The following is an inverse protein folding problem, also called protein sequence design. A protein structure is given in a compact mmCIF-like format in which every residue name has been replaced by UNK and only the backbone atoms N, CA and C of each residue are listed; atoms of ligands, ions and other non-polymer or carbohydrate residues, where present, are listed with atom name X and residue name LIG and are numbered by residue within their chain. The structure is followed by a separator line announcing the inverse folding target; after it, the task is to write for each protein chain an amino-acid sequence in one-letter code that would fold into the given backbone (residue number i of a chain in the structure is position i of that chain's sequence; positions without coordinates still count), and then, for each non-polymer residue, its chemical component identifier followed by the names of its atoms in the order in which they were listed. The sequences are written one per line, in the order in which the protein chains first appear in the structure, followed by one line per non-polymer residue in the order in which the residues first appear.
data_IF_907577507394
#
_entry.id   IF_907577507394
#
_cell.length_a   1.000
_cell.length_b   1.000
_cell.length_c   1.000
_cell.angle_alpha   90.00
_cell.angle_beta   90.00
_cell.angle_gamma   90.00
#
_symmetry.space_group_name_H-M   'P 1'
#
loop_
_entity.id
_entity.type
_entity.pdbx_description
1 polymer ?
#
# COMPACT_ATOMS: atom_id res chain seq x y z
N UNK A 1 30.64 0.30 6.96
CA UNK A 1 28.93 0.75 6.61
C UNK A 1 28.90 1.67 5.56
N UNK A 2 29.05 1.44 4.60
CA UNK A 2 28.50 2.93 2.87
C UNK A 2 28.12 4.04 3.41
N UNK A 3 28.34 5.39 3.28
CA UNK A 3 27.85 6.32 2.99
C UNK A 3 26.35 6.41 2.72
N UNK A 4 25.78 5.99 1.66
CA UNK A 4 24.51 5.79 1.44
C UNK A 4 23.62 4.66 2.29
N UNK A 5 23.75 3.44 3.01
CA UNK A 5 23.41 3.15 3.92
C UNK A 5 23.08 3.71 5.15
N UNK A 6 24.82 3.98 5.67
CA UNK A 6 24.14 5.13 6.56
C UNK A 6 23.50 6.16 6.63
N UNK A 7 23.16 6.87 5.43
CA UNK A 7 21.71 8.36 5.25
C UNK A 7 20.92 7.06 5.42
N UNK A 8 20.54 6.34 4.70
CA UNK A 8 19.03 5.03 4.98
C UNK A 8 19.07 5.05 6.20
N UNK A 9 19.96 4.65 7.40
CA UNK A 9 19.98 4.10 8.74
C UNK A 9 19.42 5.47 9.24
N UNK A 10 20.41 6.09 9.33
CA UNK A 10 19.52 7.43 9.95
C UNK A 10 18.44 8.17 9.81
N UNK A 11 17.96 8.20 8.32
CA UNK A 11 16.36 8.47 8.20
C UNK A 11 15.41 7.89 8.67
N UNK A 12 15.61 6.75 8.67
CA UNK A 12 14.77 5.34 9.42
C UNK A 12 14.40 5.75 10.52
N UNK A 13 15.31 6.00 10.99
CA UNK A 13 15.64 6.09 13.03
C UNK A 13 14.79 7.25 12.84
N UNK A 14 15.30 8.38 12.52
CA UNK A 14 14.39 10.00 11.98
C UNK A 14 12.90 9.52 12.34
N UNK A 15 12.30 8.63 11.26
CA UNK A 15 11.04 8.25 11.01
C UNK A 15 10.02 7.84 12.20
N UNK A 16 11.24 7.01 12.69
CA UNK A 16 10.51 6.34 13.77
C UNK A 16 10.57 7.46 15.24
N UNK A 17 11.61 8.36 14.93
CA UNK A 17 11.56 9.67 16.46
C UNK A 17 10.68 10.59 16.38
N UNK A 18 10.01 11.00 15.09
CA UNK A 18 8.91 12.06 14.78
C UNK A 18 7.82 11.54 14.66
N UNK A 19 7.86 9.98 14.32
CA UNK A 19 5.99 9.84 14.23
C UNK A 19 6.19 8.74 14.76
N UNK A 20 4.69 9.17 15.62
CA UNK A 20 3.65 8.36 16.68
C UNK A 20 3.45 7.13 15.85
N UNK A 21 4.42 5.77 15.44
CA UNK A 21 3.83 4.73 14.41
C UNK A 21 3.43 3.55 15.29
N UNK A 22 2.44 3.68 14.97
CA UNK A 22 1.38 2.28 14.61
C UNK A 22 0.49 1.67 14.13
N UNK A 23 0.56 0.12 14.31
CA UNK A 23 0.13 -0.54 12.82
C UNK A 23 -0.98 -1.15 13.16
N UNK A 24 -2.29 -1.48 12.33
CA UNK A 24 -3.14 -2.43 12.50
C UNK A 24 -3.33 -3.11 11.21
N UNK A 25 -3.98 -4.33 11.27
CA UNK A 25 -3.82 -5.39 10.50
C UNK A 25 -5.23 -5.65 9.68
N UNK A 26 -5.35 -6.35 9.11
CA UNK A 26 -6.39 -6.85 8.66
C UNK A 26 -5.99 -8.08 7.41
N UNK A 27 -7.14 -9.36 7.48
CA UNK A 27 -6.64 -10.32 6.02
C UNK A 27 -7.76 -9.98 4.90
N UNK A 28 -7.21 -10.38 3.96
CA UNK A 28 -8.47 -9.92 2.59
C UNK A 28 -8.05 -10.83 1.88
N UNK A 29 -9.85 -12.28 1.62
CA UNK A 29 -9.55 -12.88 0.54
C UNK A 29 -9.33 -12.49 -0.57
N UNK A 30 -8.33 -12.78 -1.54
CA UNK A 30 -8.14 -12.85 -2.73
C UNK A 30 -8.56 -13.61 -4.15
N UNK A 31 -9.74 -14.55 -3.86
CA UNK A 31 -10.60 -15.38 -4.42
C UNK A 31 -10.96 -14.81 -5.35
N UNK A 32 -11.88 -13.44 -5.46
CA UNK A 32 -12.79 -12.99 -6.27
C UNK A 32 -11.64 -12.20 -7.42
N UNK A 33 -10.60 -11.16 -7.05
CA UNK A 33 -9.81 -10.92 -8.00
C UNK A 33 -8.80 -11.91 -8.57
N UNK A 34 -8.51 -12.91 -7.93
CA UNK A 34 -7.87 -14.27 -8.86
C UNK A 34 -8.63 -14.78 -9.85
N UNK A 35 -9.86 -14.88 -9.92
CA UNK A 35 -11.02 -15.12 -10.47
C UNK A 35 -10.72 -13.85 -11.91
N UNK A 36 -11.45 -12.90 -11.04
CA UNK A 36 -11.17 -12.05 -12.30
C UNK A 36 -10.11 -11.74 -13.27
N UNK A 37 -8.35 -11.82 -12.74
CA UNK A 37 -7.55 -11.93 -13.40
C UNK A 37 -7.23 -13.09 -14.30
N UNK A 38 -7.73 -14.44 -13.50
CA UNK A 38 -7.92 -15.93 -14.58
C UNK A 38 -8.85 -15.38 -15.81
N UNK A 39 -9.90 -15.17 -15.33
CA UNK A 39 -10.94 -14.43 -16.70
C UNK A 39 -10.33 -13.52 -17.93
N UNK A 40 -9.73 -12.42 -17.42
CA UNK A 40 -9.45 -11.07 -18.05
C UNK A 40 -8.52 -11.22 -18.38
N UNK A 41 -7.58 -11.65 -17.91
CA UNK A 41 -6.05 -11.44 -17.99
C UNK A 41 -5.28 -11.38 -19.70
N UNK A 42 -5.84 -12.69 -20.53
CA UNK A 42 -5.62 -12.34 -22.03
C UNK A 42 -6.06 -11.17 -22.89
N UNK A 43 -7.27 -10.79 -22.36
CA UNK A 43 -8.07 -9.84 -23.42
C UNK A 43 -7.35 -8.50 -22.81
N UNK A 44 -7.03 -8.39 -21.25
CA UNK A 44 -6.22 -6.86 -20.85
C UNK A 44 -5.38 -7.12 -21.49
N UNK A 45 -4.09 -7.95 -21.88
CA UNK A 45 -3.24 -8.15 -22.22
C UNK A 45 -3.33 -7.63 -23.91
N UNK A 46 -4.15 -8.26 -24.50
CA UNK A 46 -4.32 -7.85 -26.07
C UNK A 46 -4.74 -6.69 -26.33
N UNK A 47 -5.94 -6.23 -25.50
CA UNK A 47 -6.18 -4.81 -25.36
C UNK A 47 -5.21 -3.72 -24.95
N UNK A 48 -4.36 -3.80 -23.87
CA UNK A 48 -3.42 -2.54 -23.58
C UNK A 48 -2.28 -3.38 -23.53
N UNK A 49 -1.55 -3.83 -23.92
CA UNK A 49 -0.58 -3.94 -24.14
C UNK A 49 0.45 -4.52 -22.85
N UNK A 50 -0.31 -4.54 -22.19
CA UNK A 50 0.14 -4.67 -20.20
C UNK A 50 -0.29 -5.54 -19.85
N UNK A 51 0.38 -6.38 -19.05
CA UNK A 51 0.10 -7.68 -17.60
C UNK A 51 -1.13 -7.25 -16.78
N UNK A 52 -2.17 -7.83 -16.80
CA UNK A 52 -2.84 -7.37 -15.69
C UNK A 52 -2.41 -8.22 -13.81
N UNK A 53 -1.75 -7.43 -13.14
CA UNK A 53 -1.50 -7.84 -12.06
C UNK A 53 -2.36 -7.34 -10.56
N UNK A 54 -2.02 -7.83 -9.65
CA UNK A 54 -3.32 -7.23 -8.12
C UNK A 54 -2.79 -6.49 -7.97
N UNK A 55 -1.44 -5.97 -8.24
CA UNK A 55 -1.06 -4.08 -7.61
C UNK A 55 -2.06 -3.06 -7.90
N UNK A 56 -2.35 -3.39 -9.27
CA UNK A 56 -3.71 -1.85 -9.89
C UNK A 56 -4.54 -2.45 -8.93
N UNK A 57 -5.18 -2.90 -8.43
CA UNK A 57 -6.05 -3.53 -7.42
C UNK A 57 -6.15 -2.46 -6.28
N UNK A 58 -4.99 -2.57 -5.66
CA UNK A 58 -4.25 -2.30 -4.09
C UNK A 58 -4.18 -0.76 -5.14
N UNK A 59 -3.48 -0.35 -5.36
CA UNK A 59 -2.99 1.30 -5.98
C UNK A 59 -4.86 1.77 -5.88
N UNK A 60 -5.41 1.02 -7.28
CA UNK A 60 -6.80 2.03 -7.32
C UNK A 60 -7.71 2.27 -5.72
N UNK A 61 -7.74 0.84 -4.77
CA UNK A 61 -8.34 0.63 -3.68
C UNK A 61 -8.20 1.88 -2.80
N UNK A 62 -6.55 2.25 -2.73
CA UNK A 62 -6.00 3.50 -1.75
C UNK A 62 -6.22 4.39 -2.04
N UNK A 63 -6.54 4.70 -3.72
CA UNK A 63 -6.74 5.90 -4.28
C UNK A 63 -8.37 5.84 -3.36
N UNK A 64 -9.36 5.27 -3.81
CA UNK A 64 -10.34 5.76 -3.62
C UNK A 64 -10.54 5.73 -2.03
N UNK A 65 -9.89 4.90 -1.40
CA UNK A 65 -9.59 5.16 0.21
C UNK A 65 -9.48 6.24 1.17
N UNK A 66 -8.06 7.15 0.17
CA UNK A 66 -7.56 8.24 0.47
C UNK A 66 -8.61 9.02 0.24
N UNK A 67 -9.23 9.23 -0.94
CA UNK A 67 -10.23 9.94 -1.15
C UNK A 67 -11.59 10.10 -0.08
N UNK A 68 -11.86 9.27 1.11
CA UNK A 68 -12.69 9.09 2.00
C UNK A 68 -12.39 9.31 3.34
N UNK A 69 -10.67 8.89 3.04
CA UNK A 69 -9.80 9.36 4.38
C UNK A 69 -8.62 10.37 4.12
N UNK A 70 -9.16 11.93 4.06
CA UNK A 70 -8.52 12.53 3.61
C UNK A 70 -7.17 12.55 4.87
N UNK A 71 -7.74 12.39 6.13
CA UNK A 71 -6.73 12.48 7.11
C UNK A 71 -5.20 11.87 6.70
N UNK A 72 -5.51 10.39 5.94
CA UNK A 72 -4.37 9.56 5.76
C UNK A 72 -3.56 10.09 4.93
N UNK A 73 -4.20 10.66 3.79
CA UNK A 73 -3.22 11.65 2.95
C UNK A 73 -2.67 12.57 2.85
N UNK A 74 -3.29 13.20 4.37
CA UNK A 74 -2.68 14.61 5.07
C UNK A 74 -1.01 14.17 5.60
N UNK A 75 -0.14 15.67 5.97
CA UNK A 75 0.86 15.35 6.69
C UNK A 75 1.10 16.52 7.51
N UNK A 76 1.82 15.89 8.85
CA UNK A 76 2.27 17.41 9.49
C UNK A 76 3.34 17.81 9.47
N UNK A 77 3.16 19.25 9.03
CA UNK A 77 4.66 20.39 8.82
C UNK A 77 5.16 20.62 10.14
N UNK A 78 6.46 19.76 9.82
CA UNK A 78 7.17 19.69 11.44
C UNK A 78 7.76 21.30 11.63
N UNK A 79 7.76 22.23 10.43
CA UNK A 79 8.32 23.81 10.66
C UNK A 79 7.14 24.57 11.02
N UNK A 80 6.16 24.32 10.06
CA UNK A 80 4.75 25.39 10.83
C UNK A 80 4.15 24.74 11.57
N UNK A 81 3.95 23.42 12.01
CA UNK A 81 3.02 22.55 13.18
C UNK A 81 1.55 22.58 12.66
N UNK A 82 1.49 22.87 11.16
CA UNK A 82 0.15 22.93 10.54
C UNK A 82 -0.04 21.31 9.93
N UNK A 83 -1.45 21.10 10.17
CA UNK A 83 -1.87 19.55 9.04
C UNK A 83 -1.97 20.47 7.56
N UNK A 84 -0.74 19.60 6.78
CA UNK A 84 -1.56 19.85 5.37
C UNK A 84 -2.00 18.74 4.70
N UNK A 85 -3.72 19.22 4.41
CA UNK A 85 -4.40 18.45 3.56
C UNK A 85 -3.92 18.54 2.14
N UNK A 86 -4.25 17.27 0.78
CA UNK A 86 -3.90 17.16 0.13
C UNK A 86 -4.85 17.06 -0.79
N UNK A 87 -5.24 17.74 -2.32
CA UNK A 87 -6.41 17.49 -3.06
C UNK A 87 -6.36 16.60 -3.67
N UNK A 88 -4.95 16.04 -4.18
CA UNK A 88 -4.33 14.83 -5.01
C UNK A 88 -4.18 14.15 -4.35
N UNK A 89 -4.00 12.83 -5.10
CA UNK A 89 -3.37 11.28 -4.26
C UNK A 89 -2.22 10.90 -5.39
N UNK A 90 -0.92 10.86 -4.37
CA UNK A 90 0.04 10.58 -5.23
C UNK A 90 0.39 9.11 -4.51
N UNK A 91 0.48 7.69 -5.15
CA UNK A 91 1.06 7.04 -4.49
C UNK A 91 2.36 6.44 -4.74
N UNK A 92 3.31 6.15 -4.13
CA UNK A 92 4.35 5.64 -4.54
C UNK A 92 4.35 4.30 -3.99
N UNK A 93 4.90 3.32 -4.84
CA UNK A 93 4.85 1.68 -5.14
C UNK A 93 6.32 1.18 -4.75
N UNK A 94 6.98 0.55 -3.53
CA UNK A 94 7.95 0.04 -3.22
C UNK A 94 8.47 -1.31 -4.30
N UNK A 95 9.46 -1.31 -5.20
CA UNK A 95 9.63 -2.18 -5.94
C UNK A 95 10.56 -2.44 -5.01
N UNK A 96 11.00 -3.85 -5.25
CA UNK A 96 12.31 -4.41 -5.31
C UNK A 96 13.78 -4.41 -6.66
N UNK A 97 14.63 -4.04 -6.08
CA UNK A 97 15.29 -3.76 -6.95
C UNK A 97 16.99 -3.88 -6.18
N UNK A 98 18.33 -4.17 -7.05
CA UNK A 98 19.86 -4.66 -6.20
C UNK A 98 19.96 -3.53 -5.92
N UNK A 99 19.37 -2.34 -5.74
CA UNK A 99 19.49 -1.07 -5.48
C UNK A 99 18.44 -0.43 -4.54
N UNK A 100 18.14 -0.45 -3.59
CA UNK A 100 16.72 -0.52 -2.98
C UNK A 100 15.96 1.15 -3.17
N UNK A 101 15.17 1.33 -3.42
CA UNK A 101 14.40 2.57 -3.91
C UNK A 101 13.06 2.80 -3.99
N UNK A 102 11.78 3.37 -3.39
CA UNK A 102 10.12 2.98 -3.64
C UNK A 102 10.61 3.75 -5.01
N UNK A 103 9.82 3.39 -5.74
CA UNK A 103 9.36 3.74 -7.04
C UNK A 103 7.88 4.41 -7.81
N UNK A 104 7.84 5.38 -8.92
CA UNK A 104 6.86 5.11 -9.78
C UNK A 104 7.01 3.83 -11.00
N UNK A 105 6.23 2.96 -11.05
CA UNK A 105 6.31 1.63 -11.80
C UNK A 105 6.93 1.36 -12.76
N UNK A 106 7.51 2.19 -13.95
CA UNK A 106 7.75 2.17 -15.13
C UNK A 106 9.23 2.27 -15.63
N UNK A 107 10.20 2.98 -14.84
CA UNK A 107 11.48 3.17 -14.53
C UNK A 107 12.52 2.73 -14.35
N UNK A 108 12.15 1.73 -13.12
CA UNK A 108 13.39 1.53 -12.45
C UNK A 108 14.28 0.22 -12.57
N UNK A 109 13.82 -0.65 -13.61
CA UNK A 109 14.81 -1.96 -13.92
C UNK A 109 15.88 -1.27 -14.76
N UNK A 110 15.32 0.13 -15.75
CA UNK A 110 16.81 0.77 -16.46
C UNK A 110 17.54 1.51 -15.73
N UNK A 111 17.40 1.48 -14.26
CA UNK A 111 18.11 2.84 -13.92
C UNK A 111 18.95 4.11 -14.37
N UNK A 112 17.26 3.83 -15.16
CA UNK A 112 17.11 5.67 -15.61
C UNK A 112 16.72 6.76 -15.27
N UNK A 113 16.32 5.96 -13.10
CA UNK A 113 15.38 6.99 -12.64
C UNK A 113 16.01 8.30 -12.39
N UNK A 114 15.42 9.74 -12.86
CA UNK A 114 15.35 10.80 -12.22
C UNK A 114 15.46 11.10 -10.85
N UNK A 115 15.94 12.10 -9.93
CA UNK A 115 15.48 12.44 -8.41
C UNK A 115 14.04 12.42 -8.33
N UNK A 116 13.36 13.24 -9.58
CA UNK A 116 12.40 13.91 -9.39
C UNK A 116 11.14 12.80 -9.31
N UNK A 117 11.56 11.63 -10.26
CA UNK A 117 10.84 9.92 -9.83
C UNK A 117 10.57 10.08 -8.76
N UNK A 118 11.43 9.97 -7.90
CA UNK A 118 11.52 9.32 -6.23
C UNK A 118 11.30 10.92 -5.04
N UNK A 119 10.94 11.80 -5.41
CA UNK A 119 10.31 12.74 -4.77
C UNK A 119 8.83 13.47 -4.36
N UNK A 120 8.61 13.32 -3.19
CA UNK A 120 7.08 13.36 -2.79
C UNK A 120 6.40 12.05 -2.90
N UNK A 121 5.08 11.88 -3.29
CA UNK A 121 4.61 11.04 -2.57
C UNK A 121 3.53 11.16 -1.80
N UNK A 122 2.22 11.06 -1.56
CA UNK A 122 1.18 10.92 -0.52
C UNK A 122 1.06 10.28 0.24
N UNK A 123 1.49 8.90 -0.22
CA UNK A 123 0.87 7.47 0.45
C UNK A 123 1.76 6.78 -0.48
N UNK A 124 2.17 5.71 0.64
CA UNK A 124 2.91 4.36 0.03
C UNK A 124 2.18 3.17 0.04
N UNK A 125 2.51 1.99 -1.07
CA UNK A 125 2.34 0.65 -1.03
C UNK A 125 3.72 -0.17 -1.33
N UNK A 126 4.05 -1.11 -0.26
CA UNK A 126 5.06 -1.71 0.05
C UNK A 126 4.45 -2.76 -0.40
N UNK A 127 5.38 -4.12 -0.95
CA UNK A 127 4.88 -5.33 -1.19
C UNK A 127 5.85 -6.37 -0.78
N UNK A 128 5.72 -6.81 0.10
CA UNK A 128 6.42 -8.32 0.88
C UNK A 128 6.36 -9.30 0.14
N UNK A 129 5.11 -9.49 0.12
CA UNK A 129 4.43 -10.97 -0.48
C UNK A 129 4.97 -11.49 -1.68
N UNK A 130 6.10 -10.38 -2.03
CA UNK A 130 6.77 -11.18 -3.48
C UNK A 130 8.30 -11.92 -2.67
N UNK A 131 8.54 -11.78 -1.15
CA UNK A 131 9.70 -12.61 -0.76
C UNK A 131 8.86 -13.40 -0.20
N UNK A 132 7.51 -13.72 0.49
CA UNK A 132 6.90 -14.99 0.92
C UNK A 132 6.31 -14.71 2.46
N UNK A 133 6.48 -13.24 2.59
CA UNK A 133 6.31 -12.72 3.99
C UNK A 133 5.28 -12.73 4.46
N UNK A 134 4.64 -13.34 5.85
CA UNK A 134 2.92 -13.58 6.23
C UNK A 134 2.79 -12.23 6.51
N UNK A 135 2.65 -11.54 7.50
CA UNK A 135 2.71 -10.07 7.92
C UNK A 135 4.06 -9.02 8.61
N UNK A 136 3.76 -7.94 8.85
CA UNK A 136 5.21 -7.50 9.19
C UNK A 136 4.16 -5.76 9.54
N UNK A 137 5.25 -5.06 10.01
CA UNK A 137 5.22 -3.64 10.27
C UNK A 137 5.81 -2.93 9.38
N UNK A 138 5.29 -2.45 8.08
CA UNK A 138 5.86 -1.17 7.36
C UNK A 138 6.50 -0.37 7.96
N UNK A 139 7.37 0.72 7.69
CA UNK A 139 7.72 1.75 8.39
C UNK A 139 7.23 2.79 7.44
N UNK A 140 6.73 4.00 7.85
CA UNK A 140 6.42 4.98 6.85
C UNK A 140 7.54 6.04 6.19
N UNK A 141 7.92 6.56 5.45
CA UNK A 141 8.53 6.92 4.23
C UNK A 141 8.50 8.22 4.41
N UNK A 142 9.04 8.83 5.75
CA UNK A 142 8.70 10.46 5.52
C UNK A 142 8.90 11.39 4.07
N UNK A 143 8.02 12.40 3.75
CA UNK A 143 7.14 12.77 4.68
C UNK A 143 5.80 12.51 5.06
N UNK A 144 5.77 11.27 4.13
CA UNK A 144 4.22 10.59 4.22
C UNK A 144 3.67 10.01 5.49
N UNK A 145 2.29 10.00 5.95
CA UNK A 145 1.68 10.01 7.17
C UNK A 145 1.49 8.45 7.55
N UNK A 146 1.21 7.61 6.57
CA UNK A 146 1.02 6.50 6.49
C UNK A 146 1.32 5.32 5.17
N UNK A 147 1.81 4.21 5.48
CA UNK A 147 1.99 3.16 4.19
C UNK A 147 1.23 1.74 4.78
N UNK A 148 1.05 1.20 3.00
CA UNK A 148 0.44 0.21 3.08
C UNK A 148 1.38 -1.00 3.01
N UNK A 149 1.14 -2.15 3.71
CA UNK A 149 2.16 -3.56 3.68
C UNK A 149 1.00 -4.53 3.11
N UNK A 150 1.62 -5.05 1.86
CA UNK A 150 0.89 -6.39 1.10
C UNK A 150 1.92 -7.36 1.55
N UNK A 151 1.34 -8.27 1.90
CA UNK A 151 1.96 -9.94 1.89
C UNK A 151 1.65 -10.43 0.85
N UNK A 152 2.18 -12.18 1.56
CA UNK A 152 2.19 -12.87 0.40
C UNK A 152 0.68 -13.41 0.89
N UNK A 153 0.09 -14.60 -0.52
CA UNK A 153 -0.81 -14.80 -0.48
C UNK A 153 -0.72 -15.98 -0.51
N UNK A 154 -1.76 -17.27 0.82
CA UNK A 154 -1.28 -18.58 1.31
C UNK A 154 -2.94 -19.28 1.27
N UNK A 155 -3.06 -20.09 0.62
CA UNK A 155 -3.88 -21.01 0.73
C UNK A 155 -4.34 -21.03 2.80
N UNK A 156 -5.57 -20.59 3.31
CA UNK A 156 -5.84 -20.34 4.73
C UNK A 156 -7.26 -21.06 5.05
N UNK A 157 -7.50 -21.85 5.90
CA UNK A 157 -8.95 -22.12 5.94
C UNK A 157 -9.83 -20.93 6.57
N UNK A 158 -10.71 -20.92 6.12
CA UNK A 158 -11.54 -19.43 6.43
C UNK A 158 -13.35 -20.26 7.19
N UNK A 159 -13.69 -19.74 7.70
CA UNK A 159 -15.22 -20.11 8.00
C UNK A 159 -16.14 -19.27 7.22
N UNK A 160 -16.71 -19.56 6.21
CA UNK A 160 -17.61 -19.01 5.70
C UNK A 160 -19.24 -19.27 5.39
N UNK A 161 -19.83 -18.81 5.65
CA UNK A 161 -21.50 -19.31 6.22
C UNK A 161 -21.83 -20.20 6.93
N UNK A 162 -20.86 -20.35 8.15
CA UNK A 162 -20.80 -21.77 8.91
C UNK A 162 -19.76 -22.76 8.42
N UNK A 163 -19.34 -22.94 7.58
CA UNK A 163 -18.51 -23.69 7.00
C UNK A 163 -16.73 -23.45 7.08
N UNK A 164 -16.06 -24.23 6.84
CA UNK A 164 -14.23 -24.52 6.55
C UNK A 164 -14.44 -24.51 5.60
N UNK A 165 -13.85 -23.35 4.55
CA UNK A 165 -13.52 -23.19 3.34
C UNK A 165 -11.90 -23.01 3.18
N UNK A 166 -11.09 -23.27 2.38
CA UNK A 166 -9.89 -22.86 2.17
C UNK A 166 -9.80 -21.82 1.35
N UNK A 167 -9.42 -20.53 1.68
CA UNK A 167 -9.48 -19.50 0.47
C UNK A 167 -7.89 -19.12 0.54
N UNK A 168 -7.23 -18.35 -1.12
CA UNK A 168 -6.09 -17.95 -0.88
C UNK A 168 -6.50 -16.46 -0.36
N UNK A 169 -5.82 -16.47 1.30
CA UNK A 169 -5.72 -15.16 2.09
C UNK A 169 -4.63 -14.23 2.11
N UNK A 170 -4.48 -12.88 2.06
CA UNK A 170 -3.04 -11.91 2.01
C UNK A 170 -3.33 -10.98 3.48
N UNK A 171 -2.27 -10.95 4.00
CA UNK A 171 -2.64 -10.01 5.53
C UNK A 171 -2.23 -8.76 4.72
N UNK A 172 -2.68 -7.45 4.84
CA UNK A 172 -2.42 -6.41 4.79
C UNK A 172 -2.62 -5.73 6.42
N UNK A 173 -1.37 -4.83 5.84
CA UNK A 173 -0.81 -4.04 7.46
C UNK A 173 -0.84 -2.39 7.06
N UNK A 174 -1.59 -1.63 7.50
CA UNK A 174 -1.21 -0.29 7.41
C UNK A 174 -0.67 0.63 8.62
N UNK A 175 0.87 0.99 8.42
CA UNK A 175 1.32 2.02 9.71
C UNK A 175 0.78 3.28 9.07
N UNK A 176 0.68 3.99 10.33
CA UNK A 176 0.19 5.28 10.39
C UNK A 176 0.92 6.23 11.65
N UNK A 177 1.22 7.18 11.59
CA UNK A 177 1.16 8.04 12.10
C UNK A 177 0.42 8.73 13.37
N UNK A 178 0.19 8.36 14.16
CA UNK A 178 -0.88 8.23 15.31
C UNK A 178 -1.03 9.87 15.90
N UNK A 179 -0.25 10.93 15.71
CA UNK A 179 0.04 11.81 16.31
C UNK A 179 -1.21 12.85 14.92
N UNK A 180 -1.75 12.09 13.96
CA UNK A 180 -2.44 12.72 12.57
C UNK A 180 -3.30 11.67 12.70
N UNK A 181 -3.51 11.21 12.32
CA UNK A 181 -4.62 9.71 12.09
C UNK A 181 -5.17 8.85 13.51
N UNK A 182 -6.42 9.19 13.65
CA UNK A 182 -6.60 8.02 14.69
C UNK A 182 -7.24 6.56 14.20
N UNK A 183 -6.95 5.91 15.26
CA UNK A 183 -7.63 4.61 15.46
C UNK A 183 -8.80 4.44 14.15
N UNK A 184 -9.88 5.17 14.58
CA UNK A 184 -11.21 4.67 13.77
C UNK A 184 -10.51 5.01 12.31
N UNK A 185 -9.66 5.93 12.01
CA UNK A 185 -9.37 6.39 10.46
C UNK A 185 -8.69 5.34 10.20
N UNK A 186 -7.59 4.85 10.74
CA UNK A 186 -6.64 4.15 9.88
C UNK A 186 -7.73 2.29 9.93
N UNK A 187 -8.33 1.88 11.00
CA UNK A 187 -9.37 1.44 10.69
C UNK A 187 -10.27 1.12 9.35
N UNK A 188 -11.13 2.38 9.44
CA UNK A 188 -11.89 2.26 8.66
C UNK A 188 -11.71 2.54 6.92
N UNK A 189 -10.43 2.92 6.83
CA UNK A 189 -9.49 2.52 5.45
C UNK A 189 -8.85 1.44 5.41
N UNK A 190 -8.31 0.54 6.46
CA UNK A 190 -7.66 -0.38 5.98
C UNK A 190 -8.48 -1.51 5.00
N UNK A 191 -10.33 -1.07 6.34
CA UNK A 191 -11.70 -2.49 5.81
C UNK A 191 -12.12 -1.72 4.32
N UNK A 192 -12.04 -0.45 3.92
CA UNK A 192 -12.77 0.12 2.53
C UNK A 192 -11.60 -0.43 1.69
N UNK A 193 -9.96 -0.41 1.85
CA UNK A 193 -9.23 -1.46 0.67
C UNK A 193 -9.67 -2.90 1.00
N UNK A 194 -9.97 -3.50 1.92
CA UNK A 194 -10.55 -5.01 1.97
C UNK A 194 -11.67 -4.86 1.42
N UNK A 195 -12.27 -4.44 1.45
CA UNK A 195 -13.79 -4.59 0.44
C UNK A 195 -13.82 -4.62 -0.64
N UNK A 196 -13.04 -3.30 -1.65
CA UNK A 196 -12.64 -3.12 -3.00
C UNK A 196 -11.64 -4.21 -3.01
N UNK A 197 -10.91 -4.79 -2.18
CA UNK A 197 -9.72 -6.34 -2.91
C UNK A 197 -10.78 -7.75 -3.15
N UNK A 198 -11.89 -7.28 -2.14
CA UNK A 198 -12.81 -8.57 -2.21
C UNK A 198 -13.93 -8.61 -3.01
N UNK A 199 -14.19 -7.85 -3.24
CA UNK A 199 -15.07 -7.36 -4.41
C UNK A 199 -15.09 -5.64 -5.25
N UNK A 200 -14.45 -5.63 -6.21
CA UNK A 200 -13.97 -4.91 -7.28
C UNK A 200 -15.17 -3.72 -7.70
N UNK A 201 -16.35 -4.21 -7.44
CA UNK A 201 -17.68 -3.69 -8.15
C UNK A 201 -17.75 -2.77 -6.89
N UNK A 202 -17.25 -2.52 -5.72
CA UNK A 202 -17.77 -1.61 -4.73
C UNK A 202 -16.91 -0.30 -5.52
N UNK A 203 -16.06 -0.42 -6.20
CA UNK A 203 -15.31 0.89 -6.70
C UNK A 203 -15.97 1.65 -7.96
N UNK A 204 -17.31 0.92 -8.63
CA UNK A 204 -18.17 1.22 -9.27
C UNK A 204 -19.83 1.96 -8.67
N UNK A 205 -19.83 1.17 -7.56
CA UNK A 205 -20.89 1.15 -6.93
C UNK A 205 -21.36 2.65 -5.89
N UNK A 206 -19.66 3.28 -5.42
CA UNK A 206 -19.31 3.61 -4.85
C UNK A 206 -19.97 3.46 -3.01
N UNK A 207 -19.79 2.49 -2.58
CA UNK A 207 -19.79 1.68 -1.56
C UNK A 207 -18.88 2.08 -0.86
#
# INVERSE_FOLDING_TARGET
MNRMRQRIAQRLKEAQNTCAMLTTFNEVDMSNITEMRKQYKDAFLKKHGIKLGFMSVFVKAAAYALTDQPAVNAVIDDTTKEIVYRDYVDISVAVATPKVKPLFIHDARKNELAVEDMDGGTFTISNGGVFGSMFGTPIINPPQSAILGMHGIFDRPMAIAGKVEIRPMMYVALTYDHRLIDGREAVTFLRKIKSVVEDPRVLLLDM
#
